data_IF_462668203660
#
_entry.id   IF_462668203660
#
_cell.length_a   1.000
_cell.length_b   1.000
_cell.length_c   1.000
_cell.angle_alpha   90.00
_cell.angle_beta   90.00
_cell.angle_gamma   90.00
#
_symmetry.space_group_name_H-M   'P 1'
#
loop_
_entity.id
_entity.type
_entity.pdbx_description
1 polymer ?
#
# COMPACT_ATOMS: atom_id res chain seq x y z
N UNK A 1 18.17 -6.97 -1.36
CA UNK A 1 17.59 -5.71 -1.51
C UNK A 1 16.40 -5.98 -2.05
N UNK A 2 16.43 -6.33 -3.44
CA UNK A 2 14.80 -6.85 -3.56
C UNK A 2 13.44 -7.17 -3.06
N UNK A 3 14.11 -8.09 -2.02
CA UNK A 3 12.61 -8.65 -0.69
C UNK A 3 12.64 -7.38 0.64
N UNK A 4 13.06 -6.01 0.53
CA UNK A 4 13.07 -4.96 1.02
C UNK A 4 13.57 -5.40 2.72
N UNK A 5 14.37 -6.53 3.14
CA UNK A 5 14.27 -6.93 4.25
C UNK A 5 16.21 -6.82 4.67
N UNK A 6 16.50 -6.77 3.39
CA UNK A 6 18.60 -6.96 3.52
C UNK A 6 19.25 -6.18 4.50
N UNK A 7 19.19 -4.83 4.19
CA UNK A 7 19.14 -3.86 5.03
C UNK A 7 19.40 -3.72 6.72
N UNK A 8 17.71 -3.94 7.09
CA UNK A 8 17.19 -3.94 7.94
C UNK A 8 17.94 -5.54 8.39
N UNK A 9 18.14 -6.37 8.16
CA UNK A 9 18.80 -7.93 8.77
C UNK A 9 20.38 -7.63 9.21
N UNK A 10 20.97 -6.83 8.42
CA UNK A 10 22.38 -6.22 8.39
C UNK A 10 22.17 -5.61 10.39
N UNK A 11 21.83 -4.64 9.96
CA UNK A 11 21.21 -3.77 11.42
C UNK A 11 21.01 -4.78 12.04
N UNK A 12 19.75 -5.58 12.34
CA UNK A 12 19.08 -6.53 13.30
C UNK A 12 20.34 -7.68 14.08
N UNK A 13 21.60 -7.78 13.16
CA UNK A 13 22.11 -9.19 13.17
C UNK A 13 23.56 -8.10 13.75
N UNK A 14 23.45 -6.79 14.43
CA UNK A 14 24.48 -6.60 14.68
C UNK A 14 25.56 -6.09 14.25
N UNK A 15 25.40 -5.67 12.71
CA UNK A 15 26.74 -4.83 11.83
C UNK A 15 27.46 -3.75 12.36
N UNK A 16 27.10 -3.05 12.99
CA UNK A 16 28.03 -1.90 13.53
C UNK A 16 28.74 -2.48 15.09
N UNK A 17 28.18 -3.77 15.72
CA UNK A 17 29.17 -4.23 16.84
C UNK A 17 30.07 -4.97 15.97
N UNK A 18 29.90 -5.56 14.50
CA UNK A 18 31.09 -6.19 14.32
C UNK A 18 32.31 -5.11 13.56
N UNK A 19 31.55 -4.00 12.70
CA UNK A 19 32.42 -3.24 11.82
C UNK A 19 32.23 -1.66 12.90
N UNK A 20 33.02 -1.00 12.80
CA UNK A 20 33.00 0.39 12.97
C UNK A 20 32.28 1.57 12.29
N UNK A 21 31.02 2.01 12.98
CA UNK A 21 30.48 2.90 12.08
C UNK A 21 30.88 3.71 11.24
N UNK A 22 30.68 3.99 9.83
CA UNK A 22 31.64 4.71 8.85
C UNK A 22 31.12 6.12 9.06
N UNK A 23 31.67 7.35 9.07
CA UNK A 23 31.84 8.58 8.84
C UNK A 23 30.43 8.72 7.21
N UNK A 24 30.95 8.21 6.34
CA UNK A 24 30.06 8.18 5.23
C UNK A 24 29.44 6.96 4.40
N UNK A 25 28.86 6.74 4.19
CA UNK A 25 28.04 5.49 3.63
C UNK A 25 27.50 5.76 2.18
N UNK A 26 28.24 5.07 1.15
CA UNK A 26 27.80 5.08 -0.26
C UNK A 26 27.33 4.15 -0.65
N UNK A 27 26.19 4.33 -1.89
CA UNK A 27 25.56 3.30 -2.84
C UNK A 27 25.15 3.69 -3.60
N UNK A 28 25.15 3.21 -5.19
CA UNK A 28 24.99 2.95 -6.24
C UNK A 28 24.06 2.15 -6.67
N UNK A 29 23.08 2.56 -7.84
CA UNK A 29 22.39 1.75 -8.69
C UNK A 29 22.22 2.33 -9.76
N UNK A 30 22.80 1.21 -11.05
CA UNK A 30 22.64 1.19 -12.12
C UNK A 30 21.10 1.64 -12.87
N UNK A 31 20.83 2.73 -14.06
CA UNK A 31 19.90 3.27 -14.56
C UNK A 31 19.94 3.42 -15.91
N UNK A 32 18.47 3.70 -16.61
CA UNK A 32 19.00 4.02 -17.84
C UNK A 32 19.04 5.66 -18.39
N UNK A 33 20.85 5.51 -17.68
CA UNK A 33 21.78 6.97 -18.51
C UNK A 33 22.34 6.83 -19.43
N UNK A 34 23.09 7.45 -19.79
CA UNK A 34 24.19 7.72 -21.22
C UNK A 34 25.00 7.29 -20.31
N UNK A 35 25.87 6.34 -21.47
CA UNK A 35 27.01 5.23 -20.92
C UNK A 35 28.34 6.38 -20.32
N UNK A 36 28.57 6.11 -19.02
CA UNK A 36 29.96 6.91 -18.82
C UNK A 36 29.32 8.39 -17.71
N UNK A 37 28.15 8.52 -17.57
CA UNK A 37 27.06 9.22 -16.35
C UNK A 37 27.14 8.67 -15.20
N UNK A 38 27.42 9.27 -13.81
CA UNK A 38 27.07 9.16 -12.51
C UNK A 38 25.94 10.70 -12.65
N UNK A 39 24.39 10.34 -11.92
CA UNK A 39 24.07 11.08 -11.17
C UNK A 39 23.95 11.20 -9.88
N UNK A 40 23.77 12.14 -9.45
CA UNK A 40 23.67 12.61 -8.08
C UNK A 40 22.58 13.84 -7.68
N UNK A 41 22.09 13.62 -6.37
CA UNK A 41 21.16 14.95 -6.38
C UNK A 41 21.49 15.15 -4.85
N UNK A 42 20.99 15.91 -3.72
CA UNK A 42 21.10 16.40 -2.72
C UNK A 42 19.51 16.18 -2.26
N UNK A 43 19.20 15.40 -0.80
CA UNK A 43 18.19 15.44 -0.49
C UNK A 43 17.75 13.86 -0.75
N UNK A 44 16.12 13.28 -0.33
CA UNK A 44 15.47 12.41 -0.64
C UNK A 44 15.70 12.01 -2.41
N UNK A 45 16.37 11.06 -3.00
CA UNK A 45 16.70 10.39 -4.62
C UNK A 45 15.63 9.83 -5.41
N UNK A 46 15.15 8.77 -4.14
CA UNK A 46 14.46 7.57 -4.60
C UNK A 46 13.07 8.08 -3.21
N UNK A 47 11.92 7.53 -3.95
CA UNK A 47 10.29 7.00 -3.07
C UNK A 47 10.79 6.13 -2.09
N UNK A 48 10.64 6.31 -0.71
CA UNK A 48 9.96 5.01 0.15
C UNK A 48 9.02 4.59 -0.59
N UNK A 49 8.23 3.52 0.00
CA UNK A 49 7.24 2.56 -0.22
C UNK A 49 6.91 1.74 0.81
N UNK A 50 5.39 1.69 0.92
CA UNK A 50 4.43 1.03 2.46
C UNK A 50 3.28 0.11 0.96
N UNK A 51 3.81 -0.81 1.32
CA UNK A 51 2.19 -2.01 0.18
C UNK A 51 1.16 -2.29 1.99
N UNK A 52 0.18 -2.37 2.03
CA UNK A 52 -1.07 -2.98 2.35
C UNK A 52 -1.67 -3.89 1.53
N UNK A 53 -1.74 -5.17 2.54
CA UNK A 53 -2.37 -6.13 1.88
C UNK A 53 -3.48 -6.47 2.95
N UNK A 54 -4.83 -5.96 2.39
CA UNK A 54 -6.20 -5.77 2.79
C UNK A 54 -7.09 -6.81 2.29
N UNK A 55 -7.28 -7.42 3.68
CA UNK A 55 -8.47 -8.37 3.52
C UNK A 55 -9.70 -7.70 4.72
N UNK A 56 -11.10 -7.81 3.42
CA UNK A 56 -12.38 -7.54 3.51
C UNK A 56 -13.28 -8.79 3.76
N UNK A 57 -13.64 -9.06 4.98
CA UNK A 57 -14.47 -10.24 5.56
C UNK A 57 -15.69 -9.77 5.68
N UNK A 58 -17.01 -10.96 5.26
CA UNK A 58 -18.00 -10.49 5.49
C UNK A 58 -18.99 -11.59 5.16
N UNK A 59 -20.44 -11.73 5.46
CA UNK A 59 -21.30 -12.35 5.45
C UNK A 59 -21.77 -12.43 3.69
N UNK A 60 -21.61 -13.81 3.07
CA UNK A 60 -21.49 -13.86 1.90
C UNK A 60 -23.52 -14.38 1.86
N UNK A 61 -23.64 -14.80 0.63
CA UNK A 61 -25.39 -15.00 0.37
C UNK A 61 -25.99 -15.03 -0.90
N UNK A 62 -27.06 -15.41 -1.01
CA UNK A 62 -28.04 -15.10 -2.12
C UNK A 62 -27.94 -13.80 -2.78
N UNK A 63 -27.29 -13.39 -3.96
CA UNK A 63 -27.11 -12.31 -4.87
C UNK A 63 -28.91 -11.65 -4.93
N UNK A 64 -29.86 -12.84 -4.77
CA UNK A 64 -31.49 -12.25 -4.21
C UNK A 64 -31.62 -11.54 -3.18
N UNK A 65 -31.09 -11.54 -2.07
CA UNK A 65 -31.16 -11.03 -0.78
C UNK A 65 -29.77 -10.52 -0.48
N UNK A 66 -29.33 -9.55 -0.88
CA UNK A 66 -28.17 -8.54 -0.41
C UNK A 66 -28.21 -8.29 0.91
N UNK A 67 -29.48 -7.89 1.55
CA UNK A 67 -29.93 -6.87 2.43
C UNK A 67 -29.66 -8.28 3.50
N UNK A 68 -29.55 -9.16 3.25
CA UNK A 68 -29.11 -10.20 4.92
C UNK A 68 -27.61 -10.73 4.68
N UNK A 69 -26.98 -9.84 4.01
CA UNK A 69 -25.15 -9.80 3.84
C UNK A 69 -24.32 -8.83 4.21
N UNK A 70 -23.29 -8.75 4.67
CA UNK A 70 -22.21 -7.79 4.51
C UNK A 70 -21.63 -7.89 3.42
N UNK A 71 -21.55 -7.38 2.12
CA UNK A 71 -20.84 -7.43 0.93
C UNK A 71 -19.37 -6.83 0.78
N UNK A 72 -18.61 -7.66 0.73
CA UNK A 72 -17.25 -7.11 1.33
C UNK A 72 -16.46 -6.69 -0.09
N UNK A 73 -17.11 -7.41 -1.03
CA UNK A 73 -16.36 -6.39 -2.47
C UNK A 73 -17.03 -5.02 -2.60
N UNK A 74 -18.23 -4.99 -2.16
CA UNK A 74 -18.76 -3.35 -2.32
C UNK A 74 -17.49 -2.53 -1.44
N UNK A 75 -17.58 -2.93 -0.02
CA UNK A 75 -16.50 -2.56 0.84
C UNK A 75 -15.28 -2.11 0.14
N UNK A 76 -14.50 -2.99 -0.37
CA UNK A 76 -13.44 -3.02 -1.17
C UNK A 76 -13.51 -2.11 -2.61
N UNK A 77 -14.29 -2.19 -3.14
CA UNK A 77 -14.82 -1.54 -4.49
C UNK A 77 -14.42 -0.33 -4.03
N UNK A 78 -15.68 0.55 -2.85
CA UNK A 78 -16.11 1.64 -2.37
C UNK A 78 -14.51 2.16 -1.68
N UNK A 79 -13.32 1.06 -1.15
CA UNK A 79 -12.09 1.51 -0.93
C UNK A 79 -11.20 2.25 -1.59
N UNK A 80 -10.95 1.51 -3.21
CA UNK A 80 -10.60 1.63 -4.41
C UNK A 80 -10.99 2.90 -5.28
N UNK A 81 -12.10 3.40 -4.78
CA UNK A 81 -12.57 4.80 -4.99
C UNK A 81 -12.35 5.84 -4.43
N UNK A 82 -12.11 5.48 -3.19
CA UNK A 82 -11.87 6.86 -2.35
C UNK A 82 -10.35 6.96 -2.26
N UNK A 83 -9.63 5.99 -2.24
CA UNK A 83 -7.99 6.02 -1.72
C UNK A 83 -6.81 7.22 -2.87
N UNK A 84 -7.42 7.60 -3.90
CA UNK A 84 -7.03 8.38 -5.14
C UNK A 84 -7.08 9.93 -4.03
N UNK A 85 -8.08 9.96 -3.06
CA UNK A 85 -8.67 11.41 -2.21
C UNK A 85 -7.21 11.93 -1.43
N UNK A 86 -6.65 10.70 -1.17
CA UNK A 86 -5.45 10.91 0.14
C UNK A 86 -4.32 11.62 -0.42
N UNK A 87 -4.39 11.31 -1.44
CA UNK A 87 -3.17 12.44 -2.59
C UNK A 87 -3.59 13.49 -3.02
N UNK A 88 -4.80 13.08 -3.53
CA UNK A 88 -5.17 14.44 -3.92
C UNK A 88 -5.77 16.28 -2.85
N UNK A 89 -6.23 15.79 -1.71
CA UNK A 89 -7.26 15.98 -0.97
C UNK A 89 -6.57 16.13 0.71
N UNK A 90 -5.71 15.48 1.03
CA UNK A 90 -4.75 15.13 2.31
C UNK A 90 -3.91 15.53 2.68
N UNK A 91 -3.01 15.75 1.22
CA UNK A 91 -1.58 16.23 1.15
C UNK A 91 -1.17 17.47 0.52
N UNK A 92 0.07 17.59 1.40
CA UNK A 92 0.37 19.20 0.19
C UNK A 92 0.71 18.99 -1.28
N UNK A 93 0.11 20.19 -1.80
CA UNK A 93 0.86 19.43 -3.12
C UNK A 93 1.86 19.32 -3.85
N UNK A 94 3.56 19.81 -3.05
CA UNK A 94 4.60 20.01 -2.98
C UNK A 94 5.30 18.27 -2.40
N UNK A 95 4.55 17.79 -1.28
CA UNK A 95 4.84 16.11 -0.81
C UNK A 95 4.41 15.52 -2.05
N UNK A 96 5.09 14.78 -2.53
CA UNK A 96 4.88 13.35 -3.66
C UNK A 96 4.66 12.60 -3.04
N UNK A 97 2.98 11.96 -2.69
CA UNK A 97 2.62 11.59 -2.21
C UNK A 97 1.83 10.52 -3.48
N UNK A 98 1.97 9.23 -3.53
CA UNK A 98 1.27 8.19 -5.00
C UNK A 98 0.48 7.18 -3.74
N UNK A 99 -0.42 7.08 -4.18
CA UNK A 99 -1.75 5.65 -3.44
C UNK A 99 -2.19 5.27 -4.62
N UNK A 100 -2.27 4.40 -4.58
CA UNK A 100 -2.31 3.20 -6.11
C UNK A 100 -3.25 1.62 -5.06
N UNK A 101 -4.45 1.66 -5.14
CA UNK A 101 -4.92 0.35 -5.26
C UNK A 101 -4.24 -0.32 -6.57
N UNK A 102 -3.36 -1.53 -6.26
CA UNK A 102 -2.79 -2.36 -7.54
C UNK A 102 -3.34 -3.89 -7.90
N UNK A 103 -4.25 -4.26 -7.03
CA UNK A 103 -5.30 -5.63 -6.99
C UNK A 103 -6.68 -5.70 -6.36
N UNK A 104 -7.02 -5.48 -6.83
CA UNK A 104 -8.68 -5.83 -5.96
C UNK A 104 -9.10 -7.42 -6.67
N UNK A 105 -9.60 -8.47 -5.57
CA UNK A 105 -10.12 -9.64 -5.92
C UNK A 105 -10.62 -10.14 -4.89
N UNK A 106 -11.73 -10.25 -5.31
CA UNK A 106 -13.05 -10.81 -4.62
C UNK A 106 -13.88 -11.81 -5.18
N UNK A 107 -14.06 -13.00 -4.25
CA UNK A 107 -14.76 -14.29 -4.28
C UNK A 107 -14.15 -15.27 -5.29
N UNK A 108 -13.99 -16.35 -5.65
CA UNK A 108 -13.84 -17.44 -6.69
C UNK A 108 -14.41 -17.23 -7.82
N UNK A 109 -13.20 -17.49 -9.00
CA UNK A 109 -13.16 -17.02 -10.41
C UNK A 109 -14.55 -18.12 -11.31
N UNK A 110 -14.84 -18.81 -10.53
CA UNK A 110 -15.63 -20.04 -10.93
C UNK A 110 -16.68 -20.74 -10.13
N UNK A 111 -17.67 -19.16 -9.52
CA UNK A 111 -19.13 -19.60 -9.03
C UNK A 111 -19.91 -19.19 -9.95
N UNK A 112 -21.16 -19.32 -9.90
CA UNK A 112 -22.59 -18.94 -10.43
C UNK A 112 -22.56 -17.38 -9.89
N UNK A 113 -22.90 -16.19 -10.56
CA UNK A 113 -23.16 -14.95 -10.20
C UNK A 113 -23.93 -14.60 -9.58
N UNK A 114 -24.54 -15.58 -8.91
CA UNK A 114 -26.21 -15.41 -7.89
C UNK A 114 -25.21 -15.91 -6.28
N UNK A 115 -23.66 -15.72 -6.35
CA UNK A 115 -23.86 -15.47 -4.95
C UNK A 115 -22.84 -14.27 -4.72
N UNK A 116 -22.97 -13.58 -3.37
CA UNK A 116 -22.40 -12.75 -2.55
C UNK A 116 -21.12 -13.36 -1.78
N UNK A 117 -19.65 -12.60 -2.34
CA UNK A 117 -18.56 -13.36 -1.73
C UNK A 117 -18.47 -12.98 0.01
N UNK A 118 -17.84 -14.26 0.48
CA UNK A 118 -17.37 -13.53 1.88
C UNK A 118 -16.32 -13.25 2.35
N UNK A 119 -15.39 -12.97 1.19
CA UNK A 119 -14.17 -12.46 1.26
C UNK A 119 -13.55 -11.52 -0.44
N UNK A 120 -12.98 -10.22 0.08
CA UNK A 120 -12.11 -9.35 -0.71
C UNK A 120 -10.47 -8.89 -0.22
N UNK A 121 -9.81 -9.06 -1.20
CA UNK A 121 -8.36 -9.17 -1.04
C UNK A 121 -7.89 -7.35 -2.12
N UNK A 122 -7.49 -6.62 -1.25
CA UNK A 122 -7.11 -5.54 -1.65
C UNK A 122 -5.71 -5.14 -1.68
N UNK A 123 -5.02 -5.19 -2.35
CA UNK A 123 -3.42 -4.36 -2.18
C UNK A 123 -3.18 -2.98 -2.38
N UNK A 124 -2.90 -2.26 -1.80
CA UNK A 124 -2.53 -0.91 -2.15
C UNK A 124 -1.06 -0.39 -1.58
N UNK A 125 -0.80 0.10 -2.73
CA UNK A 125 1.18 0.74 -2.76
C UNK A 125 0.74 2.12 -2.01
N UNK A 126 0.95 2.58 -1.02
CA UNK A 126 2.24 3.85 -0.64
C UNK A 126 3.18 4.25 -1.09
N UNK A 127 3.54 5.12 -1.66
CA UNK A 127 5.03 5.99 -2.67
C UNK A 127 4.93 7.29 -1.50
N UNK A 128 6.22 7.79 -1.03
CA UNK A 128 6.21 9.40 -0.73
C UNK A 128 7.94 9.75 -1.09
N UNK A 129 8.48 10.75 -1.05
CA UNK A 129 9.87 11.27 -1.11
C UNK A 129 10.09 11.61 0.29
N UNK A 130 9.27 11.67 0.88
CA UNK A 130 9.59 11.89 2.37
C UNK A 130 9.09 10.30 3.71
N UNK A 131 9.74 10.01 4.32
CA UNK A 131 9.29 9.35 5.60
C UNK A 131 8.24 9.75 6.22
N UNK A 132 8.23 11.18 6.75
CA UNK A 132 6.71 12.07 7.19
C UNK A 132 5.39 11.83 6.40
N UNK A 133 5.52 11.81 5.09
CA UNK A 133 4.19 12.10 3.84
C UNK A 133 3.97 10.26 4.23
N UNK A 134 5.11 9.69 4.06
CA UNK A 134 5.16 7.82 4.02
C UNK A 134 4.04 7.54 4.97
N UNK A 135 4.29 7.65 6.27
CA UNK A 135 3.41 7.52 7.29
C UNK A 135 2.22 7.92 7.46
N UNK A 136 2.22 9.16 7.53
CA UNK A 136 0.72 10.03 6.76
C UNK A 136 -0.03 9.03 6.01
N UNK A 137 0.66 9.35 4.76
CA UNK A 137 -0.35 8.65 3.61
C UNK A 137 -0.76 6.94 3.95
N UNK A 138 0.45 6.41 4.47
CA UNK A 138 -0.23 5.05 5.29
C UNK A 138 -1.41 4.71 5.99
N UNK A 139 -1.27 5.99 6.88
CA UNK A 139 -2.62 6.39 7.97
C UNK A 139 -3.78 6.59 7.57
N UNK A 140 -3.85 7.63 6.48
CA UNK A 140 -5.03 7.68 5.73
C UNK A 140 -5.53 6.56 4.98
N UNK A 141 -5.01 5.93 4.23
CA UNK A 141 -5.25 4.50 3.38
C UNK A 141 -5.87 3.56 4.61
N UNK A 142 -5.28 3.05 5.89
CA UNK A 142 -6.06 2.24 6.84
C UNK A 142 -7.13 2.91 7.27
N UNK A 143 -7.24 4.16 7.51
CA UNK A 143 -8.56 5.05 8.10
C UNK A 143 -9.33 5.21 7.20
N UNK A 144 -9.12 5.60 5.69
CA UNK A 144 -10.49 5.23 4.80
C UNK A 144 -10.73 3.50 4.47
N UNK A 145 -10.04 2.57 4.14
CA UNK A 145 -9.86 1.26 4.32
C UNK A 145 -11.12 0.93 5.27
N UNK A 146 -10.93 1.70 6.76
CA UNK A 146 -11.89 0.87 7.88
C UNK A 146 -12.86 1.49 7.66
N UNK A 147 -13.09 2.76 7.34
CA UNK A 147 -14.25 3.47 7.05
C UNK A 147 -14.82 2.78 6.14
N UNK A 148 -14.73 2.02 5.27
CA UNK A 148 -15.77 1.44 3.91
C UNK A 148 -15.84 0.34 4.64
N UNK A 149 -15.19 -0.52 5.40
CA UNK A 149 -15.54 -1.93 6.08
C UNK A 149 -16.50 -1.50 6.60
N UNK A 150 -16.64 -0.61 7.75
CA UNK A 150 -17.75 -0.20 8.31
C UNK A 150 -18.87 0.51 7.92
N UNK A 151 -18.37 1.10 6.95
CA UNK A 151 -19.47 1.39 5.98
C UNK A 151 -20.83 0.05 5.33
N UNK A 152 -19.94 -1.15 5.30
CA UNK A 152 -20.47 -1.79 4.51
C UNK A 152 -21.30 -2.68 5.37
N UNK A 153 -20.62 -2.64 6.94
CA UNK A 153 -21.48 -3.92 8.01
C UNK A 153 -22.68 -3.42 8.05
N UNK A 154 -23.39 -4.85 8.33
CA UNK A 154 -25.26 -4.48 8.50
C UNK A 154 -25.41 -3.51 9.82
N UNK A 155 -26.72 -2.96 10.09
CA UNK A 155 -27.10 -1.90 10.58
C UNK A 155 -27.97 -3.10 11.71
#
# INVERSE_FOLDING_TARGET
EETLSGARAMLEDGLYDRITAPDVVLAQHTAAFPAGMVAHADGPLMAGSVTLEVVFEGDGGHAATPHLTADPLLAAAGAVTRLPVVAARETDPAERLLVTASSLRAGDTGRTGNVIATRAELRVTVRALSEAALVRGTAAVERVVRAEAASAAMA
#
